data_IF_935871959264
#
_entry.id   IF_935871959264
#
_cell.length_a   1.000
_cell.length_b   1.000
_cell.length_c   1.000
_cell.angle_alpha   90.00
_cell.angle_beta   90.00
_cell.angle_gamma   90.00
#
_symmetry.space_group_name_H-M   'P 1'
#
loop_
_entity.id
_entity.type
_entity.pdbx_description
1 polymer ?
#
# COMPACT_ATOMS: atom_id res chain seq x y z
N UNK A 1 17.40 2.55 -5.21
CA UNK A 1 15.55 3.13 -5.21
C UNK A 1 15.20 2.53 -4.09
N UNK A 2 14.78 1.40 -3.63
CA UNK A 2 14.30 0.93 -2.38
C UNK A 2 14.52 1.19 -1.12
N UNK A 3 16.28 1.67 -0.89
CA UNK A 3 16.32 1.27 0.27
C UNK A 3 16.41 3.41 0.90
N UNK A 4 16.21 3.91 -0.30
CA UNK A 4 15.74 5.34 0.44
C UNK A 4 14.32 5.83 1.00
N UNK A 5 13.41 5.16 -0.15
CA UNK A 5 12.03 5.21 0.13
C UNK A 5 11.66 4.58 1.91
N UNK A 6 12.29 3.83 1.82
CA UNK A 6 12.23 2.48 3.48
C UNK A 6 12.75 3.65 4.93
N UNK A 7 13.65 5.02 4.24
CA UNK A 7 14.06 5.17 5.20
C UNK A 7 13.09 6.59 5.86
N UNK A 8 11.95 7.00 5.00
CA UNK A 8 11.43 8.25 4.59
C UNK A 8 10.18 7.35 5.46
N UNK A 9 9.52 6.40 5.18
CA UNK A 9 8.38 5.46 5.83
C UNK A 9 8.22 5.41 7.05
N UNK A 10 9.76 4.91 7.72
CA UNK A 10 9.67 4.41 8.73
C UNK A 10 9.91 5.19 9.92
N UNK A 11 10.16 7.02 9.78
CA UNK A 11 10.35 8.15 10.91
C UNK A 11 9.19 8.48 11.91
N UNK A 12 7.80 8.19 11.14
CA UNK A 12 6.48 8.77 11.57
C UNK A 12 5.05 8.15 11.56
N UNK A 13 5.16 7.16 12.37
CA UNK A 13 3.59 6.21 11.91
C UNK A 13 3.09 5.77 13.45
N UNK A 14 3.16 6.58 14.86
CA UNK A 14 2.19 6.62 15.57
C UNK A 14 0.80 6.88 15.34
N UNK A 15 0.36 5.72 15.34
CA UNK A 15 -1.00 5.41 15.10
C UNK A 15 -1.79 6.03 15.70
N UNK A 16 -2.87 6.40 15.08
CA UNK A 16 -3.88 7.32 15.70
C UNK A 16 -4.77 6.78 17.05
N UNK A 17 -5.34 7.09 17.92
CA UNK A 17 -6.19 6.53 18.80
C UNK A 17 -7.43 6.52 18.32
N UNK A 18 -8.56 4.94 18.60
CA UNK A 18 -9.30 4.43 18.10
C UNK A 18 -10.00 4.98 19.02
N UNK A 19 -10.74 5.64 19.52
CA UNK A 19 -12.08 5.76 20.51
C UNK A 19 -13.19 4.55 20.05
N UNK A 20 -13.89 3.29 21.16
CA UNK A 20 -14.64 2.57 20.72
C UNK A 20 -15.98 2.94 20.56
N UNK A 21 -16.46 3.41 19.58
CA UNK A 21 -17.89 3.81 19.22
C UNK A 21 -18.49 3.13 18.11
N UNK A 22 -19.84 3.00 17.68
CA UNK A 22 -20.72 2.15 17.04
C UNK A 22 -20.84 2.85 15.67
N UNK A 23 -20.16 4.43 15.54
CA UNK A 23 -19.83 5.58 14.18
C UNK A 23 -19.04 4.83 13.04
N UNK A 24 -18.04 4.23 13.41
CA UNK A 24 -17.00 3.65 12.32
C UNK A 24 -18.42 2.55 11.30
N UNK A 25 -18.95 1.41 12.20
CA UNK A 25 -19.95 1.23 11.03
C UNK A 25 -21.21 1.51 10.54
N UNK A 26 -21.51 2.01 9.67
CA UNK A 26 -22.58 2.22 8.91
C UNK A 26 -24.40 2.56 9.77
N UNK A 27 -24.62 0.60 9.79
CA UNK A 27 -26.17 0.49 10.23
C UNK A 27 -25.46 -0.66 10.59
N UNK A 28 -26.09 -0.76 12.02
CA UNK A 28 -25.49 -1.66 13.41
C UNK A 28 -27.25 -2.09 13.51
N UNK A 29 -27.51 -3.58 14.05
CA UNK A 29 -28.36 -3.92 14.91
C UNK A 29 -27.77 -4.45 16.12
N UNK A 30 -27.77 -3.52 17.06
CA UNK A 30 -27.54 -4.39 18.37
C UNK A 30 -28.38 -5.55 19.20
N UNK A 31 -28.59 -6.10 19.89
CA UNK A 31 -29.54 -6.97 20.54
C UNK A 31 -29.11 -6.94 22.13
N UNK A 32 -30.43 -6.61 23.08
CA UNK A 32 -30.63 -6.82 24.40
C UNK A 32 -31.28 -7.54 24.91
N UNK A 33 -30.87 -8.51 25.59
CA UNK A 33 -31.83 -9.75 26.06
C UNK A 33 -31.92 -8.93 27.69
N UNK A 34 -33.29 -9.03 27.99
CA UNK A 34 -33.69 -8.98 29.25
C UNK A 34 -34.91 -7.91 29.26
N UNK A 35 -35.96 -8.39 30.42
CA UNK A 35 -37.46 -7.56 29.99
C UNK A 35 -37.05 -6.03 30.81
N UNK A 36 -37.16 -5.37 30.32
CA UNK A 36 -37.48 -3.56 30.29
C UNK A 36 -38.01 -3.37 31.95
N UNK A 37 -39.41 -4.13 32.10
CA UNK A 37 -39.90 -3.88 33.78
C UNK A 37 -38.80 -4.06 35.24
N UNK A 38 -38.08 -5.27 34.61
CA UNK A 38 -37.02 -5.79 35.71
C UNK A 38 -35.43 -5.13 35.80
N UNK A 39 -35.23 -4.66 35.06
CA UNK A 39 -33.64 -4.16 34.94
C UNK A 39 -33.81 -2.63 34.97
N UNK A 40 -33.38 -1.53 35.91
CA UNK A 40 -33.15 -0.30 35.74
C UNK A 40 -31.46 -0.54 34.19
N UNK A 41 -31.18 -1.47 34.20
CA UNK A 41 -29.78 -1.07 33.53
C UNK A 41 -30.33 -1.48 32.10
N UNK A 42 -31.28 -2.21 31.72
CA UNK A 42 -31.89 -2.30 30.54
C UNK A 42 -32.77 -1.11 29.93
N UNK A 43 -32.84 -0.52 30.83
CA UNK A 43 -33.51 0.79 30.39
C UNK A 43 -32.11 1.69 30.04
N UNK A 44 -31.17 1.89 31.43
CA UNK A 44 -30.02 2.75 31.16
C UNK A 44 -29.62 2.02 29.39
N UNK A 45 -29.32 1.16 29.18
CA UNK A 45 -28.87 0.65 27.95
C UNK A 45 -29.89 1.03 26.84
N UNK A 46 -30.73 1.67 26.67
CA UNK A 46 -31.65 1.84 25.87
C UNK A 46 -31.74 3.53 25.66
N UNK A 47 -31.72 4.14 26.42
CA UNK A 47 -30.91 5.44 26.69
C UNK A 47 -29.82 5.96 26.22
N UNK A 48 -28.94 4.55 26.09
CA UNK A 48 -27.47 5.07 25.52
C UNK A 48 -27.65 4.55 23.89
N UNK A 49 -28.58 4.28 23.63
CA UNK A 49 -28.91 4.57 22.16
C UNK A 49 -29.27 5.19 21.50
N UNK A 50 -30.13 6.18 22.26
CA UNK A 50 -30.82 6.96 21.75
C UNK A 50 -29.99 8.29 21.84
N UNK A 51 -29.07 8.01 22.56
CA UNK A 51 -27.84 9.62 22.57
C UNK A 51 -26.76 9.03 21.30
N UNK A 52 -26.53 7.73 21.01
CA UNK A 52 -25.35 7.30 19.50
C UNK A 52 -26.53 8.08 18.27
N UNK A 53 -25.47 8.85 17.67
CA UNK A 53 -26.33 9.22 16.48
C UNK A 53 -25.90 8.03 15.52
N UNK A 54 -26.57 7.96 14.45
CA UNK A 54 -26.32 6.97 13.14
C UNK A 54 -27.59 6.10 13.41
N UNK A 55 -27.79 5.06 12.15
CA UNK A 55 -28.42 4.09 11.54
C UNK A 55 -28.31 3.08 12.75
N UNK A 56 -28.37 2.95 14.01
CA UNK A 56 -28.19 2.21 15.07
C UNK A 56 -29.87 1.74 15.06
N UNK A 57 -29.83 0.63 15.14
CA UNK A 57 -31.46 -0.38 15.32
C UNK A 57 -31.10 -0.63 17.08
N UNK A 58 -31.91 -0.94 18.25
CA UNK A 58 -31.87 -1.74 19.31
C UNK A 58 -32.93 -1.93 19.44
N UNK A 59 -32.27 -3.69 19.33
CA UNK A 59 -33.88 -4.78 19.64
C UNK A 59 -33.43 -5.63 21.30
N UNK A 60 -34.80 -5.41 22.29
CA UNK A 60 -34.97 -5.71 22.82
C UNK A 60 -35.62 -6.91 22.73
N UNK A 61 -35.12 -8.35 23.40
CA UNK A 61 -35.42 -9.60 23.41
C UNK A 61 -35.38 -10.28 24.47
N UNK A 62 -36.62 -11.22 24.55
CA UNK A 62 -37.02 -11.26 25.90
C UNK A 62 -36.54 -13.16 26.20
N UNK A 63 -36.44 -13.13 24.64
CA UNK A 63 -35.66 -15.15 24.53
C UNK A 63 -34.39 -15.19 24.94
N UNK A 64 -33.70 -16.46 24.99
CA UNK A 64 -32.06 -16.52 24.45
C UNK A 64 -31.70 -15.85 23.39
N UNK A 65 -30.31 -15.15 23.38
CA UNK A 65 -29.78 -14.46 22.51
C UNK A 65 -28.85 -15.82 21.57
N UNK A 66 -28.64 -16.88 21.95
CA UNK A 66 -28.17 -17.61 21.06
C UNK A 66 -29.47 -18.49 20.54
N UNK A 67 -30.53 -18.63 21.06
CA UNK A 67 -31.61 -19.13 19.98
C UNK A 67 -32.19 -17.91 18.76
N UNK A 68 -31.86 -16.26 19.29
CA UNK A 68 -32.33 -15.65 18.18
C UNK A 68 -31.46 -15.22 17.40
N UNK A 69 -30.05 -15.49 17.53
CA UNK A 69 -29.40 -15.16 16.67
C UNK A 69 -29.10 -16.26 15.57
N UNK A 70 -29.38 -17.56 16.47
CA UNK A 70 -29.25 -18.49 15.37
C UNK A 70 -30.97 -18.73 14.14
N UNK A 71 -32.34 -18.11 15.03
CA UNK A 71 -32.81 -18.36 13.95
C UNK A 71 -32.48 -17.33 13.01
N UNK A 72 -31.80 -16.07 13.67
CA UNK A 72 -31.58 -14.97 12.54
C UNK A 72 -30.29 -15.37 11.26
N UNK A 73 -29.79 -16.26 11.96
CA UNK A 73 -28.74 -16.27 10.99
C UNK A 73 -29.29 -17.83 10.14
N UNK A 74 -29.80 -18.74 10.37
CA UNK A 74 -30.95 -19.20 9.03
C UNK A 74 -31.53 -18.54 8.15
N UNK A 75 -32.44 -17.46 8.43
CA UNK A 75 -33.00 -16.81 7.83
C UNK A 75 -31.98 -15.70 6.80
N UNK A 76 -30.92 -15.33 7.06
CA UNK A 76 -29.91 -14.31 6.02
C UNK A 76 -28.45 -14.56 6.93
N UNK A 77 -27.50 -15.34 6.87
CA UNK A 77 -26.18 -15.36 7.64
C UNK A 77 -26.03 -13.87 7.18
N UNK A 78 -25.48 -13.53 6.38
CA UNK A 78 -25.57 -12.28 5.91
C UNK A 78 -25.80 -11.19 6.18
N UNK A 79 -26.66 -11.44 6.71
CA UNK A 79 -26.89 -10.09 7.35
C UNK A 79 -26.63 -9.74 8.41
N UNK A 80 -26.33 -11.25 9.59
CA UNK A 80 -25.90 -11.17 10.70
C UNK A 80 -24.41 -11.06 11.08
N UNK A 81 -23.79 -11.47 9.74
CA UNK A 81 -22.01 -10.99 9.64
C UNK A 81 -22.07 -9.52 9.32
N UNK A 82 -22.90 -9.11 8.86
CA UNK A 82 -22.97 -7.30 8.19
C UNK A 82 -23.37 -6.42 9.63
N UNK A 83 -24.24 -6.73 10.12
CA UNK A 83 -25.40 -5.79 10.91
C UNK A 83 -25.45 -5.64 12.28
N UNK A 84 -25.25 -7.28 12.54
CA UNK A 84 -25.02 -7.98 14.02
C UNK A 84 -23.71 -7.68 14.78
N UNK A 85 -23.62 -6.40 14.92
CA UNK A 85 -21.94 -6.46 15.46
C UNK A 85 -21.46 -6.86 17.24
N UNK A 86 -22.37 -6.31 17.75
CA UNK A 86 -22.65 -6.12 19.24
C UNK A 86 -24.08 -6.15 19.89
N UNK A 87 -24.16 -7.19 21.46
CA UNK A 87 -24.98 -7.46 22.10
C UNK A 87 -24.72 -7.53 23.48
N UNK A 88 -26.13 -7.46 24.48
CA UNK A 88 -25.64 -7.81 25.67
C UNK A 88 -26.86 -8.65 25.81
N UNK A 89 -26.48 -9.20 27.29
CA UNK A 89 -27.69 -10.16 27.98
C UNK A 89 -27.54 -9.72 29.75
N UNK A 90 -28.68 -9.22 30.16
CA UNK A 90 -28.93 -8.43 31.41
C UNK A 90 -29.61 -9.93 31.80
N UNK A 91 -28.80 -10.74 32.94
CA UNK A 91 -29.41 -11.60 33.77
C UNK A 91 -29.40 -11.08 35.49
N UNK A 92 -30.50 -11.89 36.27
CA UNK A 92 -30.15 -11.35 37.97
C UNK A 92 -28.56 -11.14 38.34
N UNK A 93 -27.93 -12.33 38.01
CA UNK A 93 -26.88 -12.52 38.66
C UNK A 93 -25.35 -12.33 37.94
N UNK A 94 -26.05 -12.79 36.18
CA UNK A 94 -24.50 -12.42 35.28
C UNK A 94 -24.92 -11.49 34.36
N UNK A 95 -23.87 -10.70 34.00
CA UNK A 95 -23.71 -9.59 33.41
C UNK A 95 -23.09 -10.72 31.42
N UNK A 96 -23.92 -10.58 30.72
CA UNK A 96 -22.86 -10.94 29.32
C UNK A 96 -22.74 -10.38 28.17
N UNK A 97 -21.54 -9.49 27.73
CA UNK A 97 -21.56 -9.17 26.34
C UNK A 97 -21.30 -9.95 25.35
N UNK A 98 -22.37 -9.74 24.25
CA UNK A 98 -21.77 -10.66 23.17
C UNK A 98 -21.75 -10.01 21.79
N UNK A 99 -20.30 -10.55 21.30
CA UNK A 99 -19.57 -9.65 19.68
C UNK A 99 -19.70 -10.70 18.64
N UNK A 100 -19.45 -9.76 17.49
CA UNK A 100 -19.84 -10.93 16.65
C UNK A 100 -17.81 -10.74 16.04
N UNK A 101 -17.31 -11.90 16.31
CA UNK A 101 -15.63 -12.18 15.47
C UNK A 101 -15.29 -11.58 13.87
N UNK A 102 -16.57 -11.66 13.16
CA UNK A 102 -16.56 -10.27 11.89
C UNK A 102 -15.27 -8.99 12.39
N UNK A 103 -15.91 -8.29 12.80
CA UNK A 103 -15.25 -6.94 13.11
C UNK A 103 -13.78 -7.10 14.13
N UNK A 104 -13.01 -6.01 13.91
CA UNK A 104 -11.79 -6.22 14.68
C UNK A 104 -12.13 -6.07 16.02
N UNK A 105 -12.72 -4.95 16.10
CA UNK A 105 -13.06 -4.26 17.36
C UNK A 105 -13.99 -4.52 18.10
N UNK A 106 -15.14 -5.69 17.94
CA UNK A 106 -16.85 -5.61 18.13
C UNK A 106 -16.38 -6.16 19.53
N UNK A 107 -15.17 -6.85 20.31
CA UNK A 107 -15.17 -7.48 21.70
C UNK A 107 -15.06 -6.02 22.50
N UNK A 108 -14.09 -5.38 22.01
CA UNK A 108 -14.07 -4.21 23.10
C UNK A 108 -15.15 -3.19 23.06
N UNK A 109 -15.73 -3.05 21.94
CA UNK A 109 -17.09 -2.55 21.77
C UNK A 109 -17.86 -2.88 22.68
N UNK A 110 -18.12 -3.94 22.66
CA UNK A 110 -19.40 -5.08 23.45
C UNK A 110 -19.72 -4.73 25.17
N UNK A 111 -18.29 -4.87 25.16
CA UNK A 111 -17.54 -4.76 27.13
C UNK A 111 -17.65 -2.95 27.47
N UNK A 112 -17.30 -1.85 26.20
CA UNK A 112 -18.06 -0.66 26.22
C UNK A 112 -19.07 -0.24 26.42
N UNK A 113 -19.89 -0.86 25.81
CA UNK A 113 -21.54 -0.72 25.64
C UNK A 113 -21.95 -0.93 26.80
N UNK A 114 -21.09 -2.37 27.31
CA UNK A 114 -22.13 -3.13 28.48
C UNK A 114 -21.82 -2.37 30.04
N UNK A 115 -20.38 -1.70 29.98
CA UNK A 115 -20.01 -1.03 30.85
C UNK A 115 -20.55 0.40 31.29
N UNK A 116 -20.93 0.92 29.95
CA UNK A 116 -21.50 2.18 30.18
C UNK A 116 -22.96 2.02 30.58
N UNK A 117 -23.70 0.86 30.19
CA UNK A 117 -24.71 0.56 30.58
C UNK A 117 -25.04 0.52 31.56
N UNK A 118 -24.21 0.02 32.75
CA UNK A 118 -23.58 -0.43 33.82
C UNK A 118 -23.61 0.59 35.01
N UNK A 119 -22.98 1.66 34.53
CA UNK A 119 -22.27 3.08 34.97
C UNK A 119 -23.78 3.64 34.84
N UNK A 120 -24.23 4.00 33.73
CA UNK A 120 -25.51 5.10 33.73
C UNK A 120 -26.52 4.41 34.55
N UNK A 121 -26.82 3.34 34.89
CA UNK A 121 -27.84 3.11 35.81
C UNK A 121 -27.54 3.45 37.00
N UNK A 122 -26.65 3.15 37.65
CA UNK A 122 -26.01 3.86 38.93
C UNK A 122 -25.44 5.39 39.35
N UNK A 123 -24.67 5.56 38.09
CA UNK A 123 -24.77 7.04 37.91
C UNK A 123 -25.02 7.63 36.66
N UNK A 124 -26.61 8.49 36.04
CA UNK A 124 -26.72 8.87 35.09
C UNK A 124 -26.25 10.16 34.71
N UNK A 125 -25.54 10.38 35.17
CA UNK A 125 -24.62 12.01 35.07
C UNK A 125 -22.62 11.44 34.62
N UNK A 126 -22.46 10.34 34.70
CA UNK A 126 -21.11 9.58 34.79
C UNK A 126 -21.01 9.28 33.09
N UNK A 127 -20.22 9.50 32.40
CA UNK A 127 -19.61 9.29 31.30
C UNK A 127 -18.35 8.27 31.18
N UNK A 128 -18.28 6.67 30.26
CA UNK A 128 -17.55 5.98 30.22
C UNK A 128 -17.27 6.14 28.64
N UNK A 129 -15.41 6.40 28.28
CA UNK A 129 -15.32 6.16 27.23
C UNK A 129 -13.77 5.34 27.03
N UNK A 130 -13.98 4.33 26.13
CA UNK A 130 -12.95 3.34 26.19
C UNK A 130 -12.38 3.47 24.77
N UNK A 131 -10.77 3.90 24.84
CA UNK A 131 -9.70 4.70 23.76
C UNK A 131 -8.82 3.43 23.85
N UNK A 132 -8.36 2.27 22.47
CA UNK A 132 -7.43 1.94 21.87
C UNK A 132 -6.40 3.03 21.62
N UNK A 133 -5.12 2.81 22.30
CA UNK A 133 -4.04 3.66 21.68
C UNK A 133 -2.80 2.66 21.24
N UNK A 134 -2.26 1.85 20.48
CA UNK A 134 -1.52 1.50 19.96
C UNK A 134 -0.20 1.42 20.73
N UNK A 135 0.44 0.80 21.37
CA UNK A 135 1.96 1.10 21.45
C UNK A 135 3.22 1.77 19.96
N UNK A 136 3.88 2.63 20.37
CA UNK A 136 4.63 2.84 19.54
C UNK A 136 5.37 1.57 18.88
N UNK A 137 5.68 1.80 17.65
CA UNK A 137 6.68 0.66 17.28
C UNK A 137 7.74 0.74 17.76
N UNK A 138 8.25 -0.90 18.43
CA UNK A 138 9.70 -0.66 18.64
C UNK A 138 10.64 -0.97 17.51
N UNK A 139 11.80 -0.12 17.76
CA UNK A 139 12.78 -0.10 16.41
C UNK A 139 13.09 -1.51 16.23
N UNK A 140 12.99 -2.49 16.35
CA UNK A 140 12.79 -4.16 15.79
C UNK A 140 11.50 -4.61 14.72
N UNK A 141 10.70 -3.63 15.63
CA UNK A 141 9.33 -4.08 14.81
C UNK A 141 9.27 -3.31 13.54
N UNK A 142 9.74 -1.69 13.45
CA UNK A 142 10.03 -1.17 12.52
C UNK A 142 10.52 -1.75 11.10
N UNK A 143 11.64 -2.01 11.64
CA UNK A 143 12.64 -3.24 10.76
C UNK A 143 11.89 -4.07 9.93
N UNK A 144 11.05 -4.90 10.61
CA UNK A 144 10.17 -6.30 10.06
C UNK A 144 9.01 -5.43 8.92
N UNK A 145 8.40 -4.35 9.61
CA UNK A 145 7.30 -3.67 8.97
C UNK A 145 7.95 -2.81 8.10
N UNK A 146 8.98 -2.52 7.75
CA UNK A 146 10.12 -1.86 6.60
C UNK A 146 10.36 -3.25 5.74
N UNK A 147 10.37 -4.38 6.32
CA UNK A 147 10.61 -5.36 5.36
C UNK A 147 9.39 -6.34 4.65
N UNK A 148 8.41 -5.79 5.27
CA UNK A 148 7.20 -6.45 4.72
C UNK A 148 6.35 -5.19 4.08
N UNK A 149 6.85 -3.78 4.04
CA UNK A 149 6.35 -2.32 3.17
C UNK A 149 6.94 -2.62 2.34
N UNK A 150 8.37 -3.59 2.00
CA UNK A 150 9.00 -3.70 0.83
C UNK A 150 7.77 -4.04 -0.43
N UNK A 151 6.69 -4.77 -0.39
CA UNK A 151 6.22 -4.93 -1.50
C UNK A 151 5.75 -3.69 -2.32
N UNK A 152 4.89 -2.65 -1.77
CA UNK A 152 4.32 -1.99 -2.68
C UNK A 152 5.46 -0.92 -3.47
N UNK A 153 6.62 -0.07 -2.36
CA UNK A 153 7.62 -0.18 -2.93
C UNK A 153 8.80 -0.54 -4.25
N UNK A 154 8.88 -2.01 -3.67
CA UNK A 154 9.36 -2.95 -4.79
C UNK A 154 8.77 -3.42 -6.17
N UNK A 155 7.51 -3.61 -5.39
CA UNK A 155 6.67 -3.49 -7.52
C UNK A 155 6.50 -2.52 -7.95
N UNK A 156 6.75 -0.98 -6.85
CA UNK A 156 6.93 0.39 -8.27
C UNK A 156 8.45 0.03 -8.97
N UNK A 157 9.26 0.08 -8.22
CA UNK A 157 11.08 -0.06 -8.57
C UNK A 157 11.28 -0.92 -9.57
N UNK A 158 10.19 -2.28 -9.35
CA UNK A 158 10.90 -3.44 -10.14
C UNK A 158 10.15 -2.90 -11.33
N UNK A 159 8.81 -2.69 -11.54
CA UNK A 159 8.50 -2.14 -12.56
C UNK A 159 8.35 -1.12 -13.50
N UNK A 160 9.40 -0.23 -12.89
CA UNK A 160 9.83 1.02 -13.22
C UNK A 160 11.15 0.73 -13.93
N UNK A 161 11.51 -0.65 -13.33
CA UNK A 161 13.00 -0.77 -14.28
C UNK A 161 12.98 -1.61 -15.33
N UNK A 162 11.82 -2.55 -15.51
CA UNK A 162 11.13 -2.93 -16.77
C UNK A 162 10.22 -2.16 -17.44
N UNK A 163 9.84 -1.10 -17.69
CA UNK A 163 9.83 0.17 -18.24
C UNK A 163 10.83 0.55 -18.69
N UNK A 164 12.13 1.42 -17.90
CA UNK A 164 13.16 1.88 -18.49
C UNK A 164 13.82 0.90 -19.51
N UNK A 165 13.82 0.22 -18.98
CA UNK A 165 14.63 -1.19 -20.09
C UNK A 165 13.74 -1.40 -21.37
N UNK A 166 12.90 -1.30 -21.51
CA UNK A 166 11.93 -0.68 -22.67
C UNK A 166 12.02 0.10 -23.42
N UNK A 167 12.17 1.17 -22.86
CA UNK A 167 12.52 2.54 -23.37
C UNK A 167 13.61 2.79 -24.13
N UNK A 168 14.95 2.25 -23.26
CA UNK A 168 16.21 1.86 -23.59
C UNK A 168 16.67 1.20 -24.81
N UNK A 169 16.15 0.20 -25.28
CA UNK A 169 15.85 -0.48 -26.39
C UNK A 169 15.46 -0.03 -27.31
N UNK A 170 14.69 0.87 -27.06
CA UNK A 170 14.17 1.65 -28.41
C UNK A 170 15.30 2.11 -29.19
N UNK A 171 15.88 2.85 -28.38
CA UNK A 171 17.31 3.48 -29.57
C UNK A 171 18.21 3.01 -30.19
N UNK A 172 18.41 2.23 -29.91
CA UNK A 172 19.06 0.85 -30.60
C UNK A 172 18.68 1.08 -32.31
N UNK A 173 17.19 1.01 -32.42
CA UNK A 173 16.38 0.92 -33.56
C UNK A 173 17.29 1.72 -34.76
N UNK A 174 17.15 3.29 -33.61
CA UNK A 174 17.73 4.14 -35.04
C UNK A 174 18.84 4.27 -35.60
N UNK A 175 19.81 3.59 -34.88
CA UNK A 175 21.31 2.98 -34.89
C UNK A 175 21.56 2.39 -36.42
N UNK A 176 20.48 1.17 -35.91
CA UNK A 176 20.23 -0.30 -36.68
C UNK A 176 19.87 0.60 -38.20
N UNK A 177 18.65 0.79 -37.92
CA UNK A 177 18.38 1.67 -39.13
C UNK A 177 19.19 2.93 -39.78
N UNK A 178 19.87 3.70 -39.49
CA UNK A 178 20.82 4.43 -40.09
C UNK A 178 22.07 3.84 -40.81
N UNK A 179 22.53 2.68 -40.15
CA UNK A 179 22.98 1.85 -40.96
C UNK A 179 22.95 0.88 -42.22
N UNK A 180 21.59 0.53 -41.56
CA UNK A 180 20.71 -0.96 -42.81
C UNK A 180 20.42 0.75 -44.14
N UNK A 181 20.05 1.55 -43.75
CA UNK A 181 19.67 2.39 -44.79
C UNK A 181 20.67 3.64 -45.69
N UNK A 182 22.06 2.98 -44.91
CA UNK A 182 23.80 3.62 -45.43
C UNK A 182 23.43 5.14 -45.30
N UNK A 183 22.15 5.60 -44.67
CA UNK A 183 22.90 6.93 -44.52
C UNK A 183 23.71 7.31 -43.61
N UNK A 184 24.24 6.85 -42.71
CA UNK A 184 25.78 6.72 -41.77
C UNK A 184 26.73 6.89 -42.35
N UNK A 185 26.53 5.66 -43.82
CA UNK A 185 27.60 6.48 -44.97
C UNK A 185 27.72 7.70 -45.74
N UNK A 186 26.97 7.81 -46.11
CA UNK A 186 26.29 9.27 -46.89
C UNK A 186 27.10 10.03 -46.19
N UNK A 187 26.54 10.35 -44.84
CA UNK A 187 27.03 11.67 -44.03
C UNK A 187 28.47 11.37 -44.08
N UNK A 188 29.02 10.42 -43.60
CA UNK A 188 30.37 9.99 -43.85
C UNK A 188 31.18 10.40 -45.63
N UNK A 189 30.80 10.53 -46.05
CA UNK A 189 31.29 10.42 -47.23
C UNK A 189 30.90 11.91 -48.01
N UNK A 190 30.07 12.84 -47.15
CA UNK A 190 29.95 14.14 -47.35
C UNK A 190 30.89 15.09 -46.41
N UNK A 191 31.99 14.41 -45.61
CA UNK A 191 33.44 14.97 -44.97
C UNK A 191 32.60 15.24 -43.96
N UNK A 192 31.61 14.45 -42.94
CA UNK A 192 31.21 14.76 -41.69
C UNK A 192 32.22 14.08 -40.75
N UNK A 193 32.87 14.22 -39.74
CA UNK A 193 34.44 13.89 -38.71
C UNK A 193 33.24 12.84 -37.71
N UNK A 194 33.83 11.66 -37.86
CA UNK A 194 33.45 10.67 -37.38
C UNK A 194 33.11 11.15 -35.72
N UNK A 195 33.80 11.68 -34.98
CA UNK A 195 33.61 11.98 -33.25
C UNK A 195 32.55 12.69 -33.06
N UNK A 196 32.74 14.09 -34.28
CA UNK A 196 31.74 14.77 -33.91
C UNK A 196 30.43 14.05 -34.07
N UNK A 197 29.86 13.04 -35.20
CA UNK A 197 28.56 12.46 -34.98
C UNK A 197 28.12 11.93 -34.29
N UNK A 198 29.26 11.30 -33.37
CA UNK A 198 28.72 10.49 -31.70
C UNK A 198 28.44 12.00 -31.02
N UNK A 199 29.25 12.83 -30.57
CA UNK A 199 29.21 13.64 -29.45
C UNK A 199 27.42 13.96 -30.06
N UNK A 200 27.61 14.52 -31.15
CA UNK A 200 26.21 15.20 -31.50
C UNK A 200 25.12 13.97 -31.34
N UNK A 201 25.13 13.04 -31.44
CA UNK A 201 24.29 12.26 -31.38
C UNK A 201 23.81 11.76 -29.56
N UNK A 202 25.17 11.84 -28.64
CA UNK A 202 24.77 11.27 -27.71
C UNK A 202 24.17 12.48 -27.06
N UNK A 203 24.44 13.66 -27.29
CA UNK A 203 23.84 14.83 -26.43
C UNK A 203 22.45 15.23 -27.16
N UNK A 204 22.13 14.38 -28.18
CA UNK A 204 20.52 14.66 -28.46
C UNK A 204 19.64 13.49 -28.09
N UNK A 205 20.75 12.46 -27.67
CA UNK A 205 19.78 11.03 -27.25
C UNK A 205 19.77 11.18 -25.68
N UNK A 206 20.45 11.79 -24.58
CA UNK A 206 20.16 12.43 -23.61
C UNK A 206 19.66 13.45 -23.24
N UNK A 207 19.24 14.25 -24.33
CA UNK A 207 18.38 15.29 -24.15
C UNK A 207 16.76 14.56 -24.33
N UNK A 208 17.02 14.13 -25.30
CA UNK A 208 15.57 12.94 -25.55
C UNK A 208 15.23 12.36 -24.09
N UNK A 209 15.86 11.64 -23.64
CA UNK A 209 15.84 10.75 -22.65
C UNK A 209 15.93 11.33 -21.40
N UNK A 210 16.26 12.63 -21.01
CA UNK A 210 16.27 13.41 -20.20
C UNK A 210 14.56 14.23 -20.48
N UNK A 211 14.07 14.19 -21.02
CA UNK A 211 12.32 14.24 -21.25
C UNK A 211 11.85 13.46 -21.21
N UNK A 212 12.27 12.38 -21.66
CA UNK A 212 11.20 10.58 -20.81
C UNK A 212 11.63 10.68 -19.52
N UNK A 213 12.29 10.93 -18.90
CA UNK A 213 12.65 11.01 -17.16
C UNK A 213 11.47 12.07 -16.86
N UNK A 214 11.91 13.14 -17.43
CA UNK A 214 10.56 14.20 -16.94
C UNK A 214 9.19 13.93 -16.92
N UNK A 215 9.11 13.15 -18.07
CA UNK A 215 7.12 13.06 -18.38
C UNK A 215 7.03 11.50 -17.03
N UNK A 216 8.35 10.66 -17.03
CA UNK A 216 7.83 9.46 -15.94
C UNK A 216 7.95 10.21 -14.76
N UNK A 217 9.13 11.27 -14.32
CA UNK A 217 9.01 12.03 -12.89
C UNK A 217 7.55 12.59 -12.71
N UNK A 218 6.73 13.23 -13.55
CA UNK A 218 5.50 13.92 -13.44
C UNK A 218 4.35 12.70 -13.28
N UNK A 219 4.66 11.53 -13.66
CA UNK A 219 3.23 10.34 -13.79
C UNK A 219 3.82 9.83 -12.18
N UNK A 220 4.65 9.93 -11.60
CA UNK A 220 5.08 9.34 -10.44
C UNK A 220 4.38 10.38 -9.68
N UNK A 221 4.77 11.95 -9.70
CA UNK A 221 4.06 13.22 -8.70
C UNK A 221 2.49 13.30 -8.85
N UNK A 222 2.06 12.41 -10.26
CA UNK A 222 0.58 12.78 -9.71
C UNK A 222 0.32 11.66 -9.12
N UNK A 223 0.69 10.43 -8.82
CA UNK A 223 0.27 9.11 -8.07
C UNK A 223 0.70 9.35 -6.76
N UNK A 224 1.29 10.19 -6.05
CA UNK A 224 1.45 10.52 -4.65
C UNK A 224 1.71 9.26 -4.01
N UNK A 225 2.32 8.06 -4.66
CA UNK A 225 2.33 6.73 -3.73
C UNK A 225 3.56 7.44 -2.40
N UNK A 226 3.27 6.02 -1.54
CA UNK A 226 3.98 6.49 0.02
C UNK A 226 5.29 6.03 -0.42
N UNK A 227 6.49 7.21 0.19
CA UNK A 227 8.09 7.22 -0.24
C UNK A 227 8.08 7.56 -1.65
N UNK A 228 7.50 8.12 -2.62
CA UNK A 228 7.61 9.13 -3.92
C UNK A 228 7.00 10.03 -4.18
N UNK A 229 6.41 10.21 -2.78
CA UNK A 229 5.38 11.75 -3.24
C UNK A 229 6.30 13.19 -2.73
N UNK A 230 7.34 13.20 -2.25
CA UNK A 230 8.12 13.96 -1.45
C UNK A 230 9.09 14.68 -2.81
N UNK A 231 9.40 15.93 -3.17
CA UNK A 231 10.16 16.25 -3.69
C UNK A 231 11.62 15.89 -3.40
N UNK A 232 11.79 15.82 -2.26
CA UNK A 232 13.27 15.36 -2.21
C UNK A 232 13.92 14.10 -2.65
N UNK A 233 12.40 13.34 -3.03
CA UNK A 233 12.55 11.79 -3.12
C UNK A 233 12.48 11.87 -4.80
N UNK A 234 11.56 12.00 -5.58
CA UNK A 234 11.30 12.48 -6.97
C UNK A 234 12.50 13.00 -7.47
N UNK A 235 13.23 13.93 -6.97
CA UNK A 235 14.43 14.92 -7.17
C UNK A 235 16.09 13.78 -7.12
N UNK A 236 15.51 12.81 -6.21
CA UNK A 236 16.78 11.61 -6.20
C UNK A 236 16.50 10.50 -7.45
N UNK A 237 15.39 10.15 -7.41
CA UNK A 237 14.80 9.13 -8.61
C UNK A 237 15.43 9.78 -9.95
N UNK A 238 15.02 11.18 -10.08
CA UNK A 238 15.21 11.22 -11.23
C UNK A 238 16.68 11.64 -11.66
N UNK A 239 17.63 11.97 -10.55
CA UNK A 239 19.12 11.70 -10.27
C UNK A 239 20.07 10.18 -10.90
N UNK A 240 19.42 9.53 -10.05
CA UNK A 240 19.22 8.42 -10.48
C UNK A 240 19.19 7.54 -12.02
N UNK A 241 17.98 7.73 -12.70
CA UNK A 241 17.65 7.69 -13.79
C UNK A 241 18.60 8.37 -15.00
N UNK A 242 19.00 9.70 -14.68
CA UNK A 242 20.54 10.30 -15.44
C UNK A 242 21.22 9.40 -15.29
N UNK A 243 21.71 9.60 -13.97
CA UNK A 243 23.36 8.73 -14.11
C UNK A 243 22.65 7.20 -15.04
N UNK A 244 22.16 6.52 -14.89
CA UNK A 244 21.69 5.26 -15.44
C UNK A 244 21.91 5.86 -17.61
N UNK A 245 21.42 6.65 -17.71
CA UNK A 245 21.33 7.31 -19.24
C UNK A 245 22.64 7.46 -19.63
N UNK A 246 23.60 7.72 -18.43
CA UNK A 246 24.87 7.84 -19.06
C UNK A 246 25.29 6.57 -18.90
N UNK A 247 25.19 5.72 -18.29
CA UNK A 247 25.62 4.41 -18.66
C UNK A 247 24.96 3.64 -20.02
N UNK A 248 23.77 3.81 -20.06
CA UNK A 248 22.94 2.75 -20.85
C UNK A 248 23.43 3.32 -22.66
N UNK A 249 23.37 4.65 -22.86
CA UNK A 249 23.89 5.19 -24.15
C UNK A 249 24.58 4.53 -24.61
N UNK A 250 26.00 4.33 -24.59
CA UNK A 250 27.35 4.19 -24.93
C UNK A 250 26.95 2.47 -25.54
N UNK A 251 26.76 1.60 -23.96
CA UNK A 251 26.55 0.10 -24.41
C UNK A 251 25.23 0.20 -25.94
N UNK A 252 24.08 0.77 -25.41
CA UNK A 252 23.44 0.82 -26.82
C UNK A 252 24.00 1.18 -28.05
N UNK A 253 24.85 1.79 -28.22
CA UNK A 253 25.59 2.54 -29.42
C UNK A 253 26.57 1.17 -29.64
N UNK A 254 27.63 0.42 -28.84
CA UNK A 254 28.24 -0.47 -29.37
C UNK A 254 27.14 -1.89 -29.32
N UNK A 255 26.34 -1.93 -28.96
CA UNK A 255 25.28 -3.45 -29.63
C UNK A 255 24.58 -2.60 -30.82
N UNK A 256 24.14 -2.12 -31.09
CA UNK A 256 23.95 -1.87 -32.94
C UNK A 256 24.72 -1.83 -33.44
N UNK A 257 26.10 -2.11 -33.57
CA UNK A 257 27.25 -2.84 -34.59
C UNK A 257 26.92 -4.39 -34.90
N UNK A 258 26.47 -4.88 -33.74
CA UNK A 258 26.29 -6.42 -33.85
C UNK A 258 25.07 -7.30 -34.51
N UNK A 259 24.03 -5.79 -34.48
CA UNK A 259 22.49 -6.38 -35.20
C UNK A 259 22.46 -6.04 -36.71
N UNK A 260 22.14 -6.54 -37.69
CA UNK A 260 21.78 -6.36 -39.17
C UNK A 260 20.50 -6.12 -39.08
N UNK A 261 19.56 -6.48 -38.28
CA UNK A 261 18.14 -6.45 -38.60
C UNK A 261 17.07 -5.61 -37.42
N UNK A 262 16.58 -4.23 -37.68
CA UNK A 262 16.44 -3.25 -36.62
C UNK A 262 15.23 -4.00 -35.46
N UNK A 263 14.56 -4.61 -35.78
CA UNK A 263 13.23 -5.46 -35.29
C UNK A 263 14.33 -6.33 -34.16
N UNK A 264 15.31 -7.19 -34.52
CA UNK A 264 16.00 -8.56 -33.99
C UNK A 264 16.68 -7.58 -32.44
N UNK A 265 17.96 -6.39 -33.18
CA UNK A 265 18.44 -5.72 -32.05
C UNK A 265 18.05 -4.93 -31.00
N UNK A 266 16.40 -4.64 -31.45
CA UNK A 266 15.33 -4.45 -30.42
C UNK A 266 15.08 -5.17 -28.79
N UNK A 267 14.75 -5.93 -29.39
CA UNK A 267 14.09 -7.23 -29.20
C UNK A 267 15.51 -8.48 -27.70
N UNK A 268 16.69 -8.46 -28.75
CA UNK A 268 17.63 -8.98 -28.04
C UNK A 268 17.84 -7.97 -27.07
N UNK A 269 18.35 -6.81 -27.37
CA UNK A 269 18.40 -5.08 -26.29
C UNK A 269 17.92 -5.37 -24.83
N UNK A 270 16.17 -5.44 -25.56
CA UNK A 270 15.41 -5.34 -24.33
C UNK A 270 15.76 -6.68 -23.22
N UNK A 271 15.46 -7.99 -24.08
CA UNK A 271 15.40 -8.84 -23.49
C UNK A 271 17.02 -9.10 -22.24
N UNK A 272 18.41 -8.45 -22.77
CA UNK A 272 19.33 -8.17 -22.21
C UNK A 272 19.18 -7.41 -21.47
N UNK A 273 18.50 -6.46 -21.12
CA UNK A 273 18.89 -5.29 -20.12
C UNK A 273 17.31 -5.76 -19.25
N UNK A 274 16.31 -6.55 -19.06
CA UNK A 274 15.50 -6.98 -18.49
C UNK A 274 16.43 -8.40 -17.44
N UNK A 275 17.21 -8.86 -18.27
CA UNK A 275 17.51 -9.92 -17.85
C UNK A 275 18.88 -9.58 -16.95
N UNK A 276 19.67 -8.95 -17.23
CA UNK A 276 20.81 -8.07 -16.24
C UNK A 276 20.03 -7.21 -15.42
N UNK A 277 19.54 -6.51 -15.34
CA UNK A 277 18.46 -5.92 -14.17
C UNK A 277 17.81 -7.13 -13.45
N UNK A 278 16.92 -7.93 -14.43
CA UNK A 278 16.32 -9.18 -13.03
C UNK A 278 17.53 -9.36 -12.13
N UNK A 279 18.48 -10.04 -12.66
CA UNK A 279 19.45 -10.27 -11.85
C UNK A 279 20.23 -10.26 -11.07
N UNK A 280 20.51 -8.59 -11.17
CA UNK A 280 21.29 -7.54 -10.02
C UNK A 280 20.41 -7.40 -9.51
N UNK A 281 18.77 -7.10 -9.10
CA UNK A 281 17.90 -6.74 -8.49
C UNK A 281 18.07 -8.22 -7.47
N UNK A 282 17.50 -9.15 -7.96
CA UNK A 282 17.16 -10.60 -7.19
C UNK A 282 18.45 -10.88 -6.26
N UNK A 283 19.68 -10.22 -7.02
CA UNK A 283 21.01 -10.54 -6.54
C UNK A 283 21.15 -9.17 -4.65
N UNK A 284 20.65 -8.41 -5.24
CA UNK A 284 21.00 -7.15 -4.20
C UNK A 284 19.20 -7.66 -3.10
N UNK A 285 18.71 -8.25 -3.82
CA UNK A 285 17.40 -8.80 -2.48
C UNK A 285 17.68 -9.67 -1.61
N UNK A 286 18.46 -10.82 -2.70
CA UNK A 286 18.86 -12.23 -1.85
C UNK A 286 20.34 -11.37 -0.99
N UNK A 287 21.18 -10.75 -1.20
CA UNK A 287 21.37 -10.67 -0.11
C UNK A 287 21.57 -9.46 1.12
N UNK A 288 20.53 -8.98 1.16
CA UNK A 288 19.50 -8.18 2.08
C UNK A 288 18.26 -9.38 2.98
N UNK A 289 18.56 -10.76 2.88
CA UNK A 289 17.33 -11.37 3.70
C UNK A 289 18.36 -11.91 5.17
N UNK A 290 17.90 -11.77 6.02
CA UNK A 290 18.68 -11.97 7.70
C UNK A 290 19.17 -13.12 7.60
N UNK A 291 18.98 -14.16 6.53
CA UNK A 291 19.27 -15.69 6.91
C UNK A 291 20.51 -16.06 6.92
N UNK A 292 20.80 -15.07 5.61
CA UNK A 292 22.30 -15.13 5.77
C UNK A 292 23.30 -14.43 6.25
N UNK A 293 23.79 -15.20 7.51
CA UNK A 293 24.13 -14.47 8.68
C UNK A 293 25.98 -14.54 7.97
N UNK A 294 26.08 -12.78 7.38
CA UNK A 294 27.76 -12.88 6.90
C UNK A 294 27.64 -12.33 8.13
N UNK A 295 28.24 -13.06 8.94
CA UNK A 295 29.58 -12.85 10.25
C UNK A 295 30.50 -13.40 9.91
N UNK A 296 31.40 -13.24 9.11
CA UNK A 296 32.88 -13.32 9.21
C UNK A 296 33.15 -11.67 8.07
#
# INVERSE_FOLDING_TARGET
MTFVIVRSISRDQDLPPLTMSLEPYKETVTVVGGTPATSSRVQAFEKLFEKISGDHRLDVITTDMNDYILKRSVESISEVNVRYMVGASFHSENYTAWFNNKGYHTAPLALSLLYSAVLASECPTCELTVVNKPLPYQLATQLDTVNTGINAGFQLAFNSGFAMAFICALYVLFYIKERTSRSKLLQYVSGTNITLYWVVAFIWDYITFMFTCLIYIAVLAAFQEEGWSSASELGRVFLLLMLFGVGFLPVTYLFSFVFKTPATGFVVLMLFNIATGAILFTTVVLLKFPGINLQD
#
